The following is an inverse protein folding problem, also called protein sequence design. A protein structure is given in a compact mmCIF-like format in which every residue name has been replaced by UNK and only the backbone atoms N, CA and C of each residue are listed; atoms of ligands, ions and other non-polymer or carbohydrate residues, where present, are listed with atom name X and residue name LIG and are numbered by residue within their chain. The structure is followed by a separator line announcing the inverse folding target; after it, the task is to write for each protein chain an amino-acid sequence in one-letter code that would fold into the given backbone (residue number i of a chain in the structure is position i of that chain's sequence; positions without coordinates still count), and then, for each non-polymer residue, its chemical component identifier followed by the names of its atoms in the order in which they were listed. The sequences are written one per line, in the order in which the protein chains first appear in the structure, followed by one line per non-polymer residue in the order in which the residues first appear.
data_IF_576616893886
#
_entry.id   IF_576616893886
#
_cell.length_a   1.000
_cell.length_b   1.000
_cell.length_c   1.000
_cell.angle_alpha   90.00
_cell.angle_beta   90.00
_cell.angle_gamma   90.00
#
_symmetry.space_group_name_H-M   'P 1'
#
loop_
_entity.id
_entity.type
_entity.pdbx_description
1 polymer ?
#
# COMPACT_ATOMS: atom_id res chain seq x y z
N UNK A 1 -17.95 16.24 -5.67
CA UNK A 1 -18.09 15.32 -4.67
C UNK A 1 -17.74 13.57 -5.09
N UNK A 2 -16.78 13.60 -6.30
CA UNK A 2 -17.08 12.32 -7.16
C UNK A 2 -15.10 12.11 -6.56
N UNK A 3 -14.27 12.45 -5.47
CA UNK A 3 -13.25 12.12 -4.81
C UNK A 3 -13.54 11.23 -3.72
N UNK A 4 -14.07 11.58 -2.79
CA UNK A 4 -14.13 11.22 -1.16
C UNK A 4 -14.49 9.55 -1.38
N UNK A 5 -14.99 8.97 -2.36
CA UNK A 5 -15.70 7.58 -2.37
C UNK A 5 -14.47 6.48 -2.42
N UNK A 6 -13.72 7.29 -3.67
CA UNK A 6 -12.30 6.60 -3.98
C UNK A 6 -11.40 6.31 -2.98
N UNK A 7 -10.96 7.38 -2.09
CA UNK A 7 -10.02 7.19 -1.05
C UNK A 7 -10.46 6.78 0.58
N UNK A 8 -12.04 6.15 0.18
CA UNK A 8 -12.25 5.48 1.67
C UNK A 8 -12.93 4.42 1.07
N UNK A 9 -12.71 3.77 -0.39
CA UNK A 9 -12.11 2.32 -0.91
C UNK A 9 -11.27 1.91 -1.20
N UNK A 10 -10.07 3.01 -0.70
CA UNK A 10 -9.05 2.35 -1.03
C UNK A 10 -7.95 1.66 0.37
N UNK A 11 -8.78 1.95 1.46
CA UNK A 11 -9.15 1.71 2.78
C UNK A 11 -8.84 -0.42 2.57
N UNK A 12 -9.69 -0.96 2.32
CA UNK A 12 -10.02 -2.24 2.33
C UNK A 12 -9.26 -2.87 1.63
N UNK A 13 -8.75 -1.92 0.62
CA UNK A 13 -7.76 -2.40 -1.26
C UNK A 13 -6.56 -2.20 -0.58
N UNK A 14 -6.37 -1.41 0.52
CA UNK A 14 -4.58 -1.46 0.71
C UNK A 14 -4.45 -2.71 1.55
N UNK A 15 -5.45 -2.58 2.62
CA UNK A 15 -5.71 -4.18 3.66
C UNK A 15 -5.74 -5.44 3.41
N UNK A 16 -6.55 -5.60 1.96
CA UNK A 16 -6.36 -6.77 1.03
C UNK A 16 -4.82 -7.33 0.46
N UNK A 17 -4.34 -5.80 -0.27
CA UNK A 17 -2.85 -6.20 -0.73
C UNK A 17 -1.96 -6.44 0.28
N UNK A 18 -1.85 -5.82 1.46
CA UNK A 18 -1.22 -6.30 2.49
C UNK A 18 -1.10 -7.79 3.11
N UNK A 19 -2.44 -7.95 3.57
CA UNK A 19 -2.80 -9.47 3.58
C UNK A 19 -2.11 -10.24 3.00
N UNK A 20 -2.48 -9.85 1.33
CA UNK A 20 -2.27 -11.28 0.06
C UNK A 20 -0.53 -10.78 0.19
N UNK A 21 0.33 -9.87 0.24
CA UNK A 21 1.53 -10.07 -0.04
C UNK A 21 2.16 -10.51 1.27
N UNK A 22 1.34 -10.50 2.97
CA UNK A 22 2.30 -11.49 4.07
C UNK A 22 2.32 -13.04 3.61
N UNK A 23 0.72 -13.17 3.01
CA UNK A 23 0.19 -14.21 2.57
C UNK A 23 0.84 -15.56 1.39
N UNK A 24 1.34 -14.54 0.31
CA UNK A 24 2.31 -15.41 -0.70
C UNK A 24 3.57 -15.09 -0.14
N UNK A 25 4.14 -14.48 0.24
CA UNK A 25 5.70 -14.15 0.72
C UNK A 25 5.97 -14.89 2.24
N UNK A 26 5.03 -15.60 3.06
CA UNK A 26 5.26 -16.14 3.98
C UNK A 26 6.04 -15.47 4.21
N UNK A 27 5.84 -14.16 5.31
CA UNK A 27 6.86 -13.71 5.76
C UNK A 27 6.70 -13.45 7.12
N UNK A 28 7.86 -13.73 8.13
CA UNK A 28 7.87 -14.08 9.18
C UNK A 28 8.04 -12.53 9.93
N UNK A 29 7.15 -12.68 11.15
CA UNK A 29 6.87 -11.66 11.96
C UNK A 29 7.90 -10.25 11.87
N UNK A 30 9.13 -10.74 11.85
CA UNK A 30 9.94 -9.54 11.46
C UNK A 30 10.62 -8.94 10.31
N UNK A 31 10.15 -9.53 9.56
CA UNK A 31 10.14 -9.46 7.80
C UNK A 31 8.77 -9.07 7.42
N UNK A 32 7.91 -8.64 8.28
CA UNK A 32 6.51 -8.53 7.33
C UNK A 32 6.48 -6.89 7.50
N UNK A 33 7.58 -6.10 8.10
CA UNK A 33 7.70 -4.49 7.80
C UNK A 33 8.43 -4.18 6.36
N UNK A 34 9.52 -4.83 6.53
CA UNK A 34 10.82 -4.45 5.67
C UNK A 34 10.40 -5.10 4.12
N UNK A 35 10.05 -6.27 4.09
CA UNK A 35 8.91 -6.84 2.84
C UNK A 35 7.72 -6.08 2.47
N UNK A 36 6.92 -5.75 3.23
CA UNK A 36 5.59 -5.33 2.88
C UNK A 36 6.64 -3.49 2.35
N UNK A 37 7.24 -2.90 3.27
CA UNK A 37 7.90 -1.61 2.08
C UNK A 37 8.89 -1.48 1.06
N UNK A 38 9.12 -3.05 0.85
CA UNK A 38 10.03 -3.02 -0.49
C UNK A 38 8.71 -2.98 -1.55
N UNK A 39 8.08 -4.11 -1.52
CA UNK A 39 7.12 -4.22 -2.53
C UNK A 39 6.18 -2.70 -2.50
N UNK A 40 5.66 -2.05 -1.66
CA UNK A 40 5.20 -1.01 -1.73
C UNK A 40 5.98 0.11 -2.35
N UNK A 41 7.40 0.36 -2.26
CA UNK A 41 8.56 0.91 -2.61
C UNK A 41 8.41 0.58 -4.58
N UNK A 42 8.81 -0.63 -4.68
CA UNK A 42 8.55 -0.82 -6.08
C UNK A 42 6.94 -0.59 -7.08
N UNK A 43 6.22 -0.45 -6.47
CA UNK A 43 5.20 -0.41 -6.93
C UNK A 43 4.47 1.42 -6.68
N UNK A 44 5.30 1.92 -6.15
CA UNK A 44 5.15 3.48 -6.05
C UNK A 44 6.53 3.92 -7.32
N UNK A 45 7.13 2.96 -7.52
CA UNK A 45 8.33 3.71 -8.38
C UNK A 45 7.66 3.09 -10.38
N UNK A 46 7.63 1.90 -10.22
CA UNK A 46 6.19 1.47 -11.45
C UNK A 46 5.64 2.53 -11.57
N UNK A 47 4.72 2.71 -10.38
CA UNK A 47 3.37 4.20 -11.09
C UNK A 47 4.00 5.64 -11.62
N UNK A 48 5.08 5.40 -10.57
CA UNK A 48 5.70 7.15 -11.11
C UNK A 48 6.43 6.51 -11.93
N UNK A 49 6.73 6.08 -12.82
CA UNK A 49 7.37 5.94 -14.30
C UNK A 49 5.91 5.71 -14.95
N UNK A 50 4.86 4.81 -14.76
CA UNK A 50 3.76 5.22 -15.74
C UNK A 50 3.67 6.94 -15.79
N UNK A 51 2.89 7.25 -14.87
CA UNK A 51 2.12 8.36 -14.90
C UNK A 51 3.30 9.69 -15.44
N UNK A 52 4.63 9.51 -15.06
CA UNK A 52 5.59 10.44 -15.79
C UNK A 52 5.69 10.00 -17.46
N UNK A 53 5.92 9.25 -17.97
CA UNK A 53 6.34 8.50 -19.39
C UNK A 53 5.08 7.89 -20.13
N UNK A 54 4.06 7.35 -19.29
CA UNK A 54 2.97 6.82 -20.14
C UNK A 54 1.85 7.26 -19.30
N UNK A 55 1.52 8.85 -19.45
CA UNK A 55 0.60 9.16 -18.77
C UNK A 55 -0.89 8.90 -19.76
N UNK A 56 -0.65 8.54 -20.93
CA UNK A 56 -2.13 8.00 -21.94
C UNK A 56 -2.81 6.94 -21.37
N UNK A 57 -1.81 5.58 -20.76
CA UNK A 57 -2.30 4.63 -20.19
C UNK A 57 -3.62 5.40 -19.33
N UNK A 58 -2.79 6.36 -18.09
CA UNK A 58 -3.75 6.74 -16.74
C UNK A 58 -4.86 7.54 -17.61
N UNK A 59 -4.66 8.95 -18.26
CA UNK A 59 -5.55 9.58 -18.46
C UNK A 59 -5.16 10.89 -19.65
N UNK A 60 -5.92 11.18 -20.44
CA UNK A 60 -5.38 12.26 -21.43
C UNK A 60 -5.62 13.48 -20.89
N UNK A 61 -5.87 13.83 -19.34
CA UNK A 61 -6.46 15.27 -18.78
C UNK A 61 -5.18 15.55 -17.80
N UNK A 62 -4.59 16.30 -17.49
CA UNK A 62 -3.40 16.68 -16.56
C UNK A 62 -4.13 16.59 -14.58
N UNK A 63 -4.99 17.29 -15.00
CA UNK A 63 -6.42 17.82 -14.08
C UNK A 63 -6.90 15.91 -12.96
N UNK A 64 -6.91 15.14 -14.25
CA UNK A 64 -7.54 13.78 -13.84
C UNK A 64 -5.97 12.80 -13.12
N UNK A 65 -4.83 13.00 -13.79
CA UNK A 65 -3.95 12.55 -13.16
C UNK A 65 -3.14 13.02 -12.06
N UNK A 66 -2.86 14.58 -11.68
CA UNK A 66 -2.96 14.84 -10.61
C UNK A 66 -3.60 14.36 -9.47
N UNK A 67 -5.04 13.63 -9.74
CA UNK A 67 -5.70 13.22 -8.25
C UNK A 67 -5.69 12.09 -8.41
N UNK A 68 -5.50 11.27 -9.73
CA UNK A 68 -4.85 9.60 -9.49
C UNK A 68 -3.73 9.64 -8.84
N UNK A 69 -2.86 10.52 -8.79
CA UNK A 69 -1.28 10.65 -8.01
C UNK A 69 -1.76 10.92 -7.12
N UNK A 70 -2.70 11.80 -5.93
CA UNK A 70 -2.70 11.81 -5.30
C UNK A 70 -3.34 10.62 -4.30
N UNK A 71 -4.49 10.09 -5.15
CA UNK A 71 -5.24 8.99 -4.79
C UNK A 71 -4.16 7.70 -4.39
N UNK A 72 -2.79 7.66 -5.21
CA UNK A 72 -2.09 6.81 -5.16
C UNK A 72 -1.13 6.58 -4.25
N UNK A 73 -0.82 8.11 -4.03
CA UNK A 73 0.11 8.22 -2.78
C UNK A 73 -0.51 8.40 -1.83
N UNK A 74 -1.73 8.25 -1.67
CA UNK A 74 -3.11 8.07 -0.36
C UNK A 74 -2.99 6.41 -0.18
N UNK A 75 -3.19 5.89 -0.84
CA UNK A 75 -2.69 4.24 -0.73
C UNK A 75 -1.55 3.83 0.20
N UNK A 76 -0.71 4.41 -0.57
CA UNK A 76 0.69 4.00 -0.62
C UNK A 76 0.84 4.02 1.02
N UNK A 77 0.48 5.10 1.27
CA UNK A 77 0.17 5.88 3.07
C UNK A 77 -0.28 4.85 3.88
N UNK A 78 -0.90 4.79 3.97
CA UNK A 78 -2.19 3.65 4.01
C UNK A 78 -1.48 2.42 4.21
N UNK A 79 -1.20 1.95 3.11
CA UNK A 79 -0.74 0.52 3.37
C UNK A 79 0.38 0.16 4.03
N UNK A 80 1.97 1.53 3.97
CA UNK A 80 2.49 1.49 4.47
C UNK A 80 2.28 1.47 6.52
N UNK A 81 1.36 2.29 6.57
CA UNK A 81 0.71 2.23 8.11
C UNK A 81 0.01 0.93 8.47
N UNK A 82 -0.74 0.15 7.89
CA UNK A 82 -1.48 -0.93 7.77
C UNK A 82 -0.11 -2.02 7.98
N UNK A 83 0.43 -2.06 7.16
CA UNK A 83 1.80 -2.86 6.92
C UNK A 83 2.62 -3.07 8.61
N UNK A 84 2.99 -1.81 8.91
CA UNK A 84 3.28 -1.25 10.41
C UNK A 84 2.43 -1.85 11.57
N UNK A 85 1.08 -1.59 11.38
CA UNK A 85 0.48 -1.81 12.54
C UNK A 85 -0.18 -3.75 12.65
N UNK A 86 0.54 -4.70 11.38
CA UNK A 86 0.02 -5.69 11.61
C UNK A 86 1.77 -6.47 11.83
N UNK A 87 2.74 -5.85 11.26
CA UNK A 87 4.12 -6.32 11.89
C UNK A 87 4.26 -6.03 13.65
N UNK A 88 3.25 -4.94 13.93
CA UNK A 88 3.70 -4.87 15.49
C UNK A 88 3.02 -5.83 16.30
N UNK A 89 1.58 -5.91 16.10
CA UNK A 89 0.48 -6.82 16.56
C UNK A 89 1.44 -8.31 16.55
N UNK A 90 2.24 -8.74 15.18
CA UNK A 90 2.43 -10.35 15.26
C UNK A 90 3.89 -10.01 15.77
N UNK A 91 4.42 -9.61 15.81
CA UNK A 91 5.46 -9.36 16.80
C UNK A 91 5.61 -9.00 18.33
N UNK A 92 4.04 -8.39 18.68
CA UNK A 92 3.56 -8.32 20.06
C UNK A 92 3.50 -10.08 20.60
N UNK A 93 2.62 -10.73 19.86
CA UNK A 93 1.78 -12.07 19.84
C UNK A 93 2.73 -12.87 20.33
N UNK A 94 4.25 -12.56 19.23
CA UNK A 94 5.34 -13.76 19.46
C UNK A 94 5.82 -13.61 20.91
N UNK A 95 5.97 -12.35 21.64
CA UNK A 95 6.50 -12.02 22.82
C UNK A 95 5.55 -12.47 23.83
N UNK A 96 4.18 -12.74 23.75
CA UNK A 96 3.50 -13.26 24.71
C UNK A 96 3.29 -15.10 25.09
N UNK A 97 4.97 -15.66 24.82
CA UNK A 97 4.49 -17.27 25.18
C UNK A 97 4.47 -17.50 26.28
N UNK A 98 4.52 -16.73 27.82
CA UNK A 98 4.42 -17.54 29.10
C UNK A 98 3.45 -16.05 29.82
N UNK A 99 2.23 -16.11 30.14
CA UNK A 99 1.76 -15.24 31.56
C UNK A 99 0.76 -16.87 31.98
#
# INVERSE_FOLDING_TARGET
MQGNIGFMTSIPVCWFCIWLTVRLARLEPQQILAGCLLVLADAMMIDGIVLRWFHAVYTTDERTARLGAAWLLWGYGISAWIALFVANRRARLHQAPDR
#
